data_IF_971683728124
#
_entry.id   IF_971683728124
#
_cell.length_a   1.000
_cell.length_b   1.000
_cell.length_c   1.000
_cell.angle_alpha   90.00
_cell.angle_beta   90.00
_cell.angle_gamma   90.00
#
_symmetry.space_group_name_H-M   'P 1'
#
loop_
_entity.id
_entity.type
_entity.pdbx_description
1 polymer ?
#
# COMPACT_ATOMS: atom_id res chain seq x y z
N UNK A 1 -12.48 -3.53 -8.12
CA UNK A 1 -11.79 -2.90 -7.31
C UNK A 1 -10.24 -3.32 -8.35
N UNK A 2 -9.30 -2.15 -8.22
CA UNK A 2 -8.30 -1.56 -9.26
C UNK A 2 -7.58 -1.95 -8.27
N UNK A 3 -7.17 -3.30 -7.47
CA UNK A 3 -5.55 -3.83 -6.87
C UNK A 3 -5.28 -5.26 -6.92
N UNK A 4 -4.34 -4.92 -6.95
CA UNK A 4 -3.22 -5.83 -7.68
C UNK A 4 -1.92 -6.74 -6.75
N UNK A 5 -1.49 -7.73 -6.89
CA UNK A 5 -0.09 -7.72 -6.69
C UNK A 5 0.49 -7.88 -7.52
N UNK A 6 1.96 -7.20 -7.47
CA UNK A 6 3.08 -6.89 -8.05
C UNK A 6 3.94 -7.91 -8.04
N UNK A 7 4.92 -8.75 -8.52
CA UNK A 7 6.17 -9.39 -8.55
C UNK A 7 7.25 -8.64 -9.10
N UNK A 8 8.09 -8.33 -8.39
CA UNK A 8 9.35 -7.23 -8.55
C UNK A 8 10.23 -8.42 -9.47
N UNK A 9 11.14 -7.47 -9.73
CA UNK A 9 12.34 -8.36 -10.77
C UNK A 9 13.58 -8.48 -9.21
N UNK A 10 13.86 -9.74 -9.11
CA UNK A 10 14.55 -10.05 -8.04
C UNK A 10 16.00 -10.90 -8.51
N UNK A 11 17.22 -10.55 -7.56
CA UNK A 11 18.52 -11.12 -8.08
C UNK A 11 18.94 -11.52 -6.59
N UNK A 12 18.78 -12.96 -6.51
CA UNK A 12 19.09 -13.17 -4.90
C UNK A 12 20.82 -14.02 -5.58
N UNK A 13 21.73 -13.72 -4.60
CA UNK A 13 22.89 -14.50 -4.82
C UNK A 13 23.93 -14.46 -3.68
N UNK A 14 24.87 -14.97 -3.64
CA UNK A 14 25.96 -15.29 -1.92
C UNK A 14 25.84 -14.21 -1.04
N UNK A 15 25.63 -13.14 -2.01
CA UNK A 15 25.38 -11.80 -0.94
C UNK A 15 24.58 -11.07 -0.58
N UNK A 16 23.38 -11.60 -1.03
CA UNK A 16 21.99 -11.21 -0.27
C UNK A 16 21.16 -11.23 -0.93
N UNK A 17 19.76 -10.64 -1.21
CA UNK A 17 18.47 -10.40 -1.79
C UNK A 17 18.40 -8.89 -2.79
N UNK A 18 18.54 -8.79 -3.78
CA UNK A 18 18.22 -7.51 -4.51
C UNK A 18 16.94 -7.17 -5.02
N UNK A 19 15.97 -6.25 -4.93
CA UNK A 19 14.78 -5.85 -5.61
C UNK A 19 14.39 -4.69 -6.53
N UNK A 20 14.83 -4.79 -7.41
CA UNK A 20 14.09 -3.63 -8.61
C UNK A 20 12.78 -3.38 -8.90
N UNK A 21 12.60 -2.07 -8.00
CA UNK A 21 11.04 -1.43 -8.92
C UNK A 21 11.18 -0.68 -9.57
N UNK A 22 10.60 -0.73 -10.73
CA UNK A 22 10.93 0.17 -11.97
C UNK A 22 9.79 1.17 -12.19
N UNK A 23 9.15 2.53 -12.12
CA UNK A 23 8.39 3.23 -12.50
C UNK A 23 8.31 3.05 -14.03
N UNK A 24 6.05 2.93 -14.46
CA UNK A 24 6.09 2.88 -15.83
C UNK A 24 6.37 1.47 -16.93
N UNK A 25 6.96 0.32 -15.84
CA UNK A 25 7.43 -0.96 -15.33
C UNK A 25 6.42 -2.07 -14.46
N UNK A 26 6.45 -2.48 -13.66
CA UNK A 26 6.04 -2.93 -13.09
C UNK A 26 5.01 -2.43 -12.04
N UNK A 27 5.22 -1.29 -11.79
CA UNK A 27 4.27 0.07 -10.96
C UNK A 27 4.27 0.63 -12.20
N UNK A 28 2.42 0.98 -12.12
CA UNK A 28 2.00 1.23 -13.37
C UNK A 28 1.53 2.94 -13.20
N UNK A 29 2.42 3.58 -12.62
CA UNK A 29 2.70 5.35 -12.40
C UNK A 29 3.73 5.76 -12.42
N UNK A 30 3.93 7.29 -12.34
CA UNK A 30 5.47 7.88 -12.23
C UNK A 30 5.64 8.11 -10.16
N UNK A 31 6.87 7.40 -10.08
CA UNK A 31 6.58 7.94 -8.65
C UNK A 31 7.58 9.33 -8.21
N UNK A 32 6.24 9.74 -7.75
CA UNK A 32 6.35 11.53 -7.51
C UNK A 32 6.85 11.30 -5.51
N UNK A 33 6.75 10.13 -4.83
CA UNK A 33 6.92 9.86 -3.72
C UNK A 33 7.16 8.54 -3.21
N UNK A 34 7.88 8.82 -1.93
CA UNK A 34 8.33 7.62 -1.18
C UNK A 34 7.83 8.19 0.01
N UNK A 35 7.44 7.24 0.81
CA UNK A 35 7.55 7.15 2.40
C UNK A 35 7.55 5.62 3.29
N UNK A 36 7.53 6.21 4.33
CA UNK A 36 7.91 4.47 4.76
C UNK A 36 7.30 4.49 6.55
N UNK A 37 6.86 3.39 6.61
CA UNK A 37 6.10 3.26 7.75
C UNK A 37 7.40 2.25 8.90
N UNK A 38 7.99 2.55 9.94
CA UNK A 38 8.37 1.99 11.20
C UNK A 38 8.33 1.75 12.05
N UNK A 39 8.65 0.83 12.96
CA UNK A 39 8.77 1.23 14.50
C UNK A 39 6.51 1.48 14.98
N UNK A 40 6.20 0.25 14.47
CA UNK A 40 4.84 0.44 14.88
C UNK A 40 4.66 0.02 16.25
N UNK A 41 4.61 0.80 17.30
CA UNK A 41 3.74 0.37 19.07
C UNK A 41 2.96 -0.47 18.45
N UNK A 42 3.16 -2.04 19.44
CA UNK A 42 2.22 -3.12 19.78
C UNK A 42 0.67 -2.41 19.63
N UNK A 43 -0.29 -3.32 19.26
CA UNK A 43 -1.84 -3.25 18.89
C UNK A 43 -1.99 -1.49 18.22
N UNK A 44 -1.30 -1.11 17.32
CA UNK A 44 -1.39 0.54 16.79
C UNK A 44 -2.07 -0.06 15.23
N UNK A 45 -2.34 0.79 15.11
CA UNK A 45 -2.96 0.40 12.97
C UNK A 45 -3.11 1.55 12.64
N UNK A 46 -2.97 1.57 10.88
CA UNK A 46 -2.81 2.68 10.21
C UNK A 46 -3.65 2.75 8.93
N UNK A 47 -3.51 3.57 8.14
CA UNK A 47 -4.86 3.91 7.34
C UNK A 47 -5.88 4.24 7.42
N UNK A 48 -7.29 3.63 7.61
CA UNK A 48 -8.52 4.23 7.76
C UNK A 48 -9.08 5.37 7.06
N UNK A 49 -9.14 5.27 5.58
CA UNK A 49 -8.85 6.24 4.54
C UNK A 49 -8.98 5.91 3.50
N UNK A 50 -9.17 6.84 2.45
CA UNK A 50 -9.77 6.57 0.87
C UNK A 50 -9.16 7.63 0.25
N UNK A 51 -8.39 7.29 -0.84
CA UNK A 51 -7.90 8.18 -1.57
C UNK A 51 -8.82 8.63 -2.94
N UNK A 52 -8.45 10.12 -3.17
CA UNK A 52 -9.85 10.61 -4.55
C UNK A 52 -9.31 10.06 -5.92
N UNK A 53 -7.82 10.16 -5.97
CA UNK A 53 -6.52 10.47 -7.02
C UNK A 53 -5.27 9.36 -7.08
N UNK A 54 -4.97 9.51 -5.46
CA UNK A 54 -3.67 8.90 -5.20
C UNK A 54 -3.26 7.25 -5.75
N UNK A 55 -2.91 7.08 -6.40
CA UNK A 55 -1.98 5.60 -6.71
C UNK A 55 -0.98 5.31 -5.84
N UNK A 56 -0.99 3.83 -5.26
CA UNK A 56 0.16 3.81 -4.48
C UNK A 56 0.53 2.30 -4.65
N UNK A 57 1.85 1.82 -4.23
CA UNK A 57 2.20 0.55 -4.28
C UNK A 57 2.99 0.56 -3.07
N UNK A 58 2.78 -0.89 -2.07
CA UNK A 58 3.01 -0.79 -0.31
C UNK A 58 3.80 -1.80 -1.03
N UNK A 59 4.95 -1.87 -0.06
CA UNK A 59 5.70 -3.03 -0.04
C UNK A 59 6.52 -3.16 1.27
N UNK A 60 5.97 -4.61 1.51
CA UNK A 60 6.63 -5.38 2.94
C UNK A 60 8.00 -5.63 2.64
N UNK A 61 9.00 -4.04 3.20
CA UNK A 61 10.18 -4.73 2.64
C UNK A 61 10.66 -5.39 3.81
N UNK A 62 10.44 -5.48 5.45
CA UNK A 62 11.02 -6.18 6.06
C UNK A 62 9.72 -6.48 7.52
N UNK A 63 9.95 -7.48 7.93
CA UNK A 63 9.05 -8.29 8.75
C UNK A 63 7.06 -8.75 8.22
N UNK A 64 5.95 -8.10 8.84
CA UNK A 64 5.14 -8.18 8.39
C UNK A 64 3.43 -7.29 8.81
N UNK A 65 2.76 -7.40 7.62
CA UNK A 65 1.71 -6.91 8.05
C UNK A 65 0.31 -7.56 7.55
N UNK A 66 -0.76 -7.02 7.92
CA UNK A 66 -2.32 -7.39 7.15
C UNK A 66 -2.57 -6.05 6.50
N UNK A 67 -2.90 -5.68 5.53
CA UNK A 67 -3.24 -4.82 4.96
C UNK A 67 -4.75 -5.00 4.49
N UNK A 68 -5.80 -4.21 5.22
CA UNK A 68 -7.45 -4.80 4.47
C UNK A 68 -8.42 -3.83 3.74
N UNK A 69 -8.51 -3.94 2.79
CA UNK A 69 -9.08 -3.12 1.46
C UNK A 69 -10.67 -3.52 1.34
N UNK A 70 -11.33 -2.14 0.87
CA UNK A 70 -12.70 -2.11 0.40
C UNK A 70 -13.39 -1.18 -0.43
N UNK A 71 -13.45 -1.85 -1.39
CA UNK A 71 -13.60 -1.04 -2.77
C UNK A 71 -15.70 -0.77 -2.45
N UNK A 72 -16.24 -0.63 -1.65
CA UNK A 72 -17.79 -0.85 -1.71
C UNK A 72 -18.48 -1.65 -1.79
N UNK A 73 -17.51 -2.83 -2.37
CA UNK A 73 -18.25 -3.94 -2.57
C UNK A 73 -17.74 -5.25 -2.47
N UNK A 74 -16.74 -5.20 -2.20
CA UNK A 74 -15.80 -6.37 -1.87
C UNK A 74 -14.54 -6.08 -0.57
N UNK A 75 -14.35 -6.90 0.15
CA UNK A 75 -13.29 -6.57 0.69
C UNK A 75 -12.71 -8.07 0.64
N UNK A 76 -10.92 -7.04 0.61
CA UNK A 76 -9.82 -8.33 0.32
C UNK A 76 -8.72 -8.06 1.50
N UNK A 77 -8.55 -9.13 2.19
CA UNK A 77 -7.18 -9.10 3.30
C UNK A 77 -5.97 -9.65 2.20
N UNK A 78 -4.58 -9.09 2.57
CA UNK A 78 -3.77 -9.23 1.76
C UNK A 78 -2.32 -9.12 3.16
N UNK A 79 -1.39 -10.06 3.33
CA UNK A 79 -0.51 -9.78 4.12
C UNK A 79 0.66 -9.57 3.36
N UNK A 80 1.48 -8.86 3.50
CA UNK A 80 2.54 -8.19 3.20
C UNK A 80 3.54 -8.55 3.94
N UNK A 81 4.77 -9.77 3.53
CA UNK A 81 5.65 -10.42 4.37
C UNK A 81 6.59 -10.84 3.47
N UNK A 82 6.86 -10.42 1.96
CA UNK A 82 7.46 -11.06 1.29
C UNK A 82 7.92 -9.43 0.09
N UNK A 83 9.17 -9.13 0.72
CA UNK A 83 10.08 -7.64 -0.10
C UNK A 83 9.97 -7.96 -1.70
N UNK A 84 9.66 -9.04 -2.27
CA UNK A 84 9.95 -8.94 -3.83
C UNK A 84 8.65 -9.20 -4.16
N UNK A 85 7.35 -8.59 -3.74
CA UNK A 85 6.04 -8.34 -3.72
C UNK A 85 5.58 -6.98 -3.75
N UNK A 86 4.98 -6.35 -4.14
CA UNK A 86 3.99 -5.00 -3.96
C UNK A 86 2.67 -5.23 -3.90
N UNK A 87 1.32 -4.79 -3.18
CA UNK A 87 0.59 -4.22 -3.13
C UNK A 87 0.02 -3.23 -3.79
N UNK A 88 -0.61 -3.06 -5.47
CA UNK A 88 -0.71 -2.05 -6.11
C UNK A 88 -2.27 -1.52 -5.31
N UNK A 89 -2.54 -0.49 -4.99
CA UNK A 89 -4.04 -0.44 -4.45
C UNK A 89 -3.96 1.38 -5.42
N UNK A 90 -5.36 1.60 -6.00
CA UNK A 90 -6.09 2.57 -6.85
C UNK A 90 -6.80 3.06 -6.10
N UNK A 91 -7.01 4.41 -6.71
CA UNK A 91 -8.18 5.02 -5.77
C UNK A 91 -9.15 4.83 -5.52
N UNK A 92 -9.83 5.30 -4.85
CA UNK A 92 -11.74 4.85 -4.18
C UNK A 92 -11.26 3.21 -3.49
N UNK A 93 -10.67 3.19 -2.80
CA UNK A 93 -9.97 2.11 -2.18
C UNK A 93 -9.95 2.36 -0.71
N UNK A 94 -10.77 2.24 0.18
CA UNK A 94 -10.58 2.21 1.98
C UNK A 94 -9.62 0.84 2.14
N UNK A 95 -8.47 1.45 2.92
CA UNK A 95 -7.71 0.34 3.41
C UNK A 95 -7.60 1.07 4.58
N UNK A 96 -7.16 -0.26 5.64
CA UNK A 96 -6.14 -0.28 6.79
C UNK A 96 -5.09 -1.07 6.84
N UNK A 97 -4.01 -1.06 7.73
CA UNK A 97 -3.33 -1.94 7.99
C UNK A 97 -2.97 -2.26 9.69
N UNK A 98 -3.14 -3.41 9.75
CA UNK A 98 -2.99 -4.07 11.36
C UNK A 98 -1.86 -5.09 10.99
N UNK A 99 -1.92 -5.68 12.18
CA UNK A 99 -1.20 -6.72 12.85
C UNK A 99 0.65 -6.61 12.40
N UNK A 100 0.90 -5.75 12.66
CA UNK A 100 2.41 -5.30 12.27
C UNK A 100 3.36 -6.07 13.16
N UNK A 101 4.52 -6.76 12.43
CA UNK A 101 5.11 -7.61 13.16
C UNK A 101 6.42 -6.40 14.14
N UNK A 102 6.75 -6.59 15.41
CA UNK A 102 7.81 -5.68 16.06
C UNK A 102 9.26 -4.98 14.97
N UNK A 103 9.63 -5.77 13.85
CA UNK A 103 10.17 -5.27 12.63
C UNK A 103 9.57 -4.63 11.50
N UNK A 104 8.19 -4.83 11.73
CA UNK A 104 7.82 -4.30 10.46
C UNK A 104 8.13 -2.94 9.55
N UNK A 105 8.55 -2.78 8.45
CA UNK A 105 9.03 -1.73 7.73
C UNK A 105 8.20 -1.90 6.06
N UNK A 106 7.21 -0.99 6.23
CA UNK A 106 6.27 -0.69 5.01
C UNK A 106 6.98 0.49 4.00
N UNK A 107 7.63 0.21 3.03
CA UNK A 107 7.77 1.43 1.84
C UNK A 107 6.54 1.54 1.39
N UNK A 108 5.98 2.90 0.73
CA UNK A 108 5.93 3.35 -0.11
C UNK A 108 5.40 3.53 -1.14
N UNK A 109 5.15 3.22 -2.53
CA UNK A 109 5.47 4.59 -3.54
C UNK A 109 4.10 4.93 -4.17
N UNK A 110 4.29 6.64 -4.67
CA UNK A 110 3.08 7.12 -4.57
C UNK A 110 3.07 7.88 -5.80
N UNK A 111 1.73 7.99 -6.64
CA UNK A 111 1.57 8.73 -7.93
C UNK A 111 1.70 10.18 -7.95
N UNK A 112 0.99 10.69 -6.52
CA UNK A 112 1.20 12.07 -6.63
C UNK A 112 2.05 12.89 -5.19
N UNK A 113 2.41 13.86 -4.72
CA UNK A 113 3.27 14.47 -3.96
C UNK A 113 1.94 14.38 -2.72
N UNK A 114 2.06 14.53 -1.22
CA UNK A 114 1.39 14.58 -0.46
C UNK A 114 0.44 16.33 -0.50
N UNK A 115 -1.23 15.72 -0.48
CA UNK A 115 -2.25 16.38 -0.63
C UNK A 115 -2.92 16.53 0.13
N UNK A 116 -4.01 16.94 1.74
CA UNK A 116 -4.60 16.43 2.75
C UNK A 116 -6.18 16.45 1.95
N UNK A 117 -6.06 17.51 0.81
CA UNK A 117 -7.43 17.49 0.38
C UNK A 117 -7.61 16.33 -0.86
N UNK A 118 -7.03 15.53 -0.74
CA UNK A 118 -7.69 14.26 -1.91
C UNK A 118 -7.68 13.15 -0.50
N UNK A 119 -7.81 13.17 0.76
CA UNK A 119 -7.92 12.16 1.17
C UNK A 119 -9.30 12.19 1.83
N UNK A 120 -9.93 10.63 1.84
CA UNK A 120 -11.33 11.00 2.34
C UNK A 120 -10.89 9.46 3.54
N UNK A 121 -11.56 10.62 4.78
CA UNK A 121 -11.26 9.54 6.01
C UNK A 121 -12.12 9.38 7.12
N UNK A 122 -13.47 9.75 6.42
CA UNK A 122 -15.07 9.61 7.19
C UNK A 122 -15.05 8.08 6.11
N UNK A 123 -15.34 7.24 7.00
CA UNK A 123 -16.05 6.14 6.08
C UNK A 123 -17.53 5.69 5.43
N UNK A 124 -18.24 6.67 6.24
CA UNK A 124 -19.95 6.89 5.35
C UNK A 124 -19.44 7.92 4.07
N UNK A 125 -18.77 9.20 4.55
CA UNK A 125 -18.18 10.09 2.94
C UNK A 125 -17.59 8.80 1.87
N UNK A 126 -16.66 8.38 2.31
CA UNK A 126 -15.92 6.90 1.47
C UNK A 126 -17.63 6.23 0.69
N UNK A 127 -17.83 5.08 1.61
CA UNK A 127 -19.70 4.81 0.87
C UNK A 127 -20.43 5.97 -0.06
N UNK A 128 -20.44 7.05 0.72
CA UNK A 128 -21.24 7.74 -0.43
C UNK A 128 -20.15 8.05 -1.99
N UNK A 129 -19.24 8.30 -1.63
CA UNK A 129 -18.76 8.52 -2.52
C UNK A 129 -18.97 7.99 -4.11
N UNK A 130 -18.82 6.38 -3.49
CA UNK A 130 -18.77 5.75 -4.20
C UNK A 130 -19.93 5.12 -5.61
N UNK A 131 -21.11 6.07 -4.83
CA UNK A 131 -22.31 5.94 -5.66
C UNK A 131 -22.72 7.22 -6.33
N UNK A 132 -21.93 8.20 -6.71
CA UNK A 132 -22.21 9.23 -7.22
C UNK A 132 -21.77 8.60 -9.18
#
# INVERSE_FOLDING_TARGET
>A
MDIRMIHFQSHDDDRGCLVVAETMKEIPFDIKRLYYIYDVGKDKERGFHSHKRLEQVYIGIHGSMKVTLFDGKERKEVILDNPKQGLYIGHDVWRTITDFSPDAVLLVAASEHYSEDDYIRNYDEFVASLNK
#
